data_IF_842322188200
#
_entry.id   IF_842322188200
#
_cell.length_a   1.000
_cell.length_b   1.000
_cell.length_c   1.000
_cell.angle_alpha   90.00
_cell.angle_beta   90.00
_cell.angle_gamma   90.00
#
_symmetry.space_group_name_H-M   'P 1'
#
loop_
_entity.id
_entity.type
_entity.pdbx_description
1 polymer ?
#
# COMPACT_ATOMS: atom_id res chain seq x y z
N UNK A 1 -3.58 0.72 45.07
CA UNK A 1 -4.78 0.64 43.85
C UNK A 1 -3.84 0.88 43.02
N UNK A 2 -4.93 -0.04 42.05
CA UNK A 2 -4.59 -0.20 40.34
C UNK A 2 -5.11 0.92 39.69
N UNK A 3 -4.00 1.20 39.18
CA UNK A 3 -4.09 2.34 37.71
C UNK A 3 -4.48 1.46 36.40
N UNK A 4 -5.43 1.58 35.76
CA UNK A 4 -6.08 1.13 35.15
C UNK A 4 -5.79 1.68 33.57
N UNK A 5 -5.25 1.32 32.57
CA UNK A 5 -4.81 2.07 31.24
C UNK A 5 -5.68 2.62 30.91
N UNK A 6 -5.73 3.94 30.50
CA UNK A 6 -6.59 4.77 29.70
C UNK A 6 -7.53 3.75 28.74
N UNK A 7 -8.38 3.51 28.54
CA UNK A 7 -9.43 2.80 27.24
C UNK A 7 -9.21 3.56 26.45
N UNK A 8 -9.28 5.06 25.73
CA UNK A 8 -9.24 5.83 25.12
C UNK A 8 -8.32 5.71 24.34
N UNK A 9 -6.85 5.46 25.00
CA UNK A 9 -5.42 5.55 24.07
C UNK A 9 -5.47 3.60 23.50
N UNK A 10 -6.23 2.83 24.04
CA UNK A 10 -6.13 1.76 23.25
C UNK A 10 -7.36 1.73 21.90
N UNK A 11 -8.34 2.56 21.82
CA UNK A 11 -9.44 2.47 20.73
C UNK A 11 -8.40 3.13 19.82
N UNK A 12 -8.09 4.65 19.75
CA UNK A 12 -7.27 5.92 18.90
C UNK A 12 -6.43 4.51 18.61
N UNK A 13 -5.55 3.51 19.02
CA UNK A 13 -4.20 2.42 19.05
C UNK A 13 -5.13 1.79 17.77
N UNK A 14 -6.14 1.17 17.93
CA UNK A 14 -6.94 0.25 17.13
C UNK A 14 -7.34 1.03 16.05
N UNK A 15 -8.17 1.89 15.98
CA UNK A 15 -8.49 3.02 14.53
C UNK A 15 -7.42 3.21 13.53
N UNK A 16 -5.91 3.04 14.16
CA UNK A 16 -5.19 3.49 13.97
C UNK A 16 -3.92 2.16 13.10
N UNK A 17 -4.29 1.38 13.80
CA UNK A 17 -4.20 -0.12 13.16
C UNK A 17 -4.44 -0.58 12.06
N UNK A 18 -6.08 0.11 12.00
CA UNK A 18 -7.27 -0.50 11.10
C UNK A 18 -6.82 0.28 9.54
N UNK A 19 -6.26 1.86 10.02
CA UNK A 19 -6.01 2.58 9.04
C UNK A 19 -4.57 2.27 7.87
N UNK A 20 -3.66 1.79 9.25
CA UNK A 20 -2.26 1.40 8.58
C UNK A 20 -2.31 -0.05 7.44
N UNK A 21 -3.75 -0.80 8.10
CA UNK A 21 -4.02 -2.14 7.30
C UNK A 21 -4.35 -1.87 6.21
N UNK A 22 -6.06 -0.88 6.03
CA UNK A 22 -6.53 -0.31 4.90
C UNK A 22 -5.37 0.37 3.96
N UNK A 23 -4.40 0.98 4.34
CA UNK A 23 -3.29 1.61 3.56
C UNK A 23 -2.36 0.73 2.77
N UNK A 24 -2.03 -0.44 3.89
CA UNK A 24 -1.20 -1.33 3.29
C UNK A 24 -1.25 -2.33 2.15
N UNK A 25 -3.43 -2.65 1.88
CA UNK A 25 -4.59 -3.28 1.09
C UNK A 25 -3.65 -2.47 -0.11
N UNK A 26 -4.52 -0.99 -0.29
CA UNK A 26 -4.06 -0.49 -1.36
C UNK A 26 -3.21 0.03 -1.93
N UNK A 27 -1.66 -0.17 -1.27
CA UNK A 27 -0.23 -0.35 -1.75
C UNK A 27 0.24 -1.97 -2.32
N UNK A 28 -0.45 -2.94 -1.74
CA UNK A 28 -0.70 -3.59 -2.47
C UNK A 28 -0.91 -4.70 -3.84
N UNK A 29 -2.35 -3.15 -3.91
CA UNK A 29 -3.57 -3.11 -4.95
C UNK A 29 -2.83 -2.38 -6.23
N UNK A 30 -2.02 -1.81 -6.00
CA UNK A 30 -1.22 -0.74 -7.08
C UNK A 30 -0.04 -1.74 -7.80
N UNK A 31 -0.06 -1.17 -9.41
CA UNK A 31 1.07 -1.62 -9.85
C UNK A 31 2.53 -0.75 -9.47
N UNK A 32 3.23 -1.43 -9.34
CA UNK A 32 4.73 -1.12 -8.68
C UNK A 32 5.50 0.48 -9.68
N UNK A 33 4.58 0.27 -11.05
CA UNK A 33 5.48 1.02 -12.20
C UNK A 33 3.42 1.81 -12.63
N UNK A 34 4.03 2.94 -13.29
CA UNK A 34 2.83 3.85 -14.04
C UNK A 34 2.72 3.20 -15.69
N UNK A 35 3.74 2.56 -15.85
CA UNK A 35 3.93 2.31 -17.45
C UNK A 35 3.94 0.90 -17.24
N UNK A 36 3.76 0.01 -18.00
CA UNK A 36 4.12 -1.29 -18.37
C UNK A 36 5.57 -1.90 -18.28
N UNK A 37 5.95 -2.55 -17.31
CA UNK A 37 8.04 -2.45 -17.12
C UNK A 37 7.96 -3.99 -16.60
N UNK A 38 8.67 -4.56 -17.23
CA UNK A 38 9.38 -6.00 -17.07
C UNK A 38 9.72 -6.22 -16.02
N UNK A 39 9.35 -7.65 -14.99
CA UNK A 39 9.82 -7.45 -13.44
C UNK A 39 11.86 -7.37 -13.94
N UNK A 40 12.40 -7.71 -12.74
CA UNK A 40 14.08 -7.91 -12.42
C UNK A 40 14.45 -8.06 -11.55
N UNK A 41 15.30 -9.12 -11.13
CA UNK A 41 16.86 -9.27 -10.32
C UNK A 41 17.47 -8.69 -10.58
N UNK A 42 17.84 -7.83 -9.17
CA UNK A 42 19.77 -7.10 -9.58
C UNK A 42 19.70 -7.77 -7.36
N UNK A 43 20.63 -8.35 -7.73
CA UNK A 43 21.90 -8.12 -6.49
C UNK A 43 22.58 -6.72 -6.40
N UNK A 44 22.69 -6.13 -5.23
CA UNK A 44 23.47 -4.60 -4.82
C UNK A 44 24.71 -5.15 -3.64
N UNK A 45 25.77 -5.28 -3.71
CA UNK A 45 26.58 -4.86 -2.94
C UNK A 45 26.93 -3.59 -1.59
N UNK A 46 26.16 -3.36 -0.92
CA UNK A 46 26.31 -2.31 0.38
C UNK A 46 27.13 -2.76 1.33
N UNK A 47 27.43 -1.66 1.95
CA UNK A 47 28.76 -1.64 2.73
C UNK A 47 28.58 -2.62 4.27
N UNK A 48 27.60 -3.05 4.08
CA UNK A 48 27.04 -4.14 4.90
C UNK A 48 26.72 -5.75 4.21
N UNK A 49 27.13 -5.64 3.28
CA UNK A 49 26.65 -7.32 2.09
C UNK A 49 26.14 -7.05 1.03
N UNK A 50 25.75 -8.93 0.49
CA UNK A 50 25.15 -8.73 -0.27
C UNK A 50 23.46 -8.58 0.07
N UNK A 51 22.81 -7.88 -1.29
CA UNK A 51 21.23 -7.93 -1.04
C UNK A 51 20.78 -8.23 -2.11
N UNK A 52 19.76 -9.42 -2.35
CA UNK A 52 18.97 -9.30 -4.02
C UNK A 52 17.53 -8.51 -3.51
N UNK A 53 17.69 -7.79 -4.63
CA UNK A 53 16.15 -6.99 -5.02
C UNK A 53 15.33 -7.32 -6.05
N UNK A 54 14.04 -8.28 -5.78
CA UNK A 54 13.36 -8.75 -7.42
C UNK A 54 12.26 -7.86 -6.91
N UNK A 55 11.76 -7.71 -8.85
CA UNK A 55 10.14 -7.19 -8.45
C UNK A 55 9.60 -8.09 -9.60
N UNK A 56 8.50 -8.70 -9.75
CA UNK A 56 7.79 -9.57 -10.94
C UNK A 56 7.04 -7.91 -11.94
N UNK A 57 7.01 -8.33 -13.12
CA UNK A 57 6.32 -7.93 -13.92
C UNK A 57 5.39 -6.24 -13.53
N UNK A 58 5.22 -5.39 -14.05
CA UNK A 58 4.55 -4.35 -13.96
C UNK A 58 3.65 -4.40 -15.04
N UNK A 59 2.23 -4.36 -14.89
CA UNK A 59 1.26 -4.09 -15.94
C UNK A 59 0.80 -3.04 -16.12
N UNK A 60 1.53 -2.19 -15.33
CA UNK A 60 1.46 -0.36 -15.69
C UNK A 60 0.17 -0.14 -15.11
N UNK A 61 -0.28 1.44 -15.41
CA UNK A 61 -1.43 1.90 -14.49
C UNK A 61 -2.34 1.72 -16.12
N UNK A 62 -3.35 1.22 -15.31
CA UNK A 62 -4.71 1.03 -16.63
C UNK A 62 -5.59 2.38 -16.16
N UNK A 63 -6.20 2.79 -16.37
CA UNK A 63 -7.77 3.61 -16.12
C UNK A 63 -8.40 3.18 -15.80
N UNK A 64 -8.72 1.84 -16.28
CA UNK A 64 -9.83 0.97 -16.09
C UNK A 64 -9.58 0.03 -14.27
N UNK A 65 -8.24 0.23 -14.46
CA UNK A 65 -8.23 -0.38 -12.80
C UNK A 65 -7.89 0.52 -11.83
N UNK A 66 -8.40 2.10 -11.88
CA UNK A 66 -8.39 2.90 -11.46
C UNK A 66 -9.96 3.41 -11.21
N UNK A 67 -11.16 2.28 -11.59
CA UNK A 67 -12.31 2.51 -11.41
C UNK A 67 -12.65 1.84 -10.48
N UNK A 68 -12.95 2.43 -9.21
CA UNK A 68 -13.08 2.39 -8.22
C UNK A 68 -14.99 2.86 -8.08
N UNK A 69 -15.60 1.88 -7.74
CA UNK A 69 -17.07 2.06 -7.71
C UNK A 69 -17.32 3.09 -6.77
N UNK A 70 -17.01 3.87 -6.78
CA UNK A 70 -17.82 5.20 -5.71
C UNK A 70 -19.22 5.29 -5.83
N UNK A 71 -19.37 4.16 -4.82
CA UNK A 71 -21.37 4.66 -4.39
C UNK A 71 -20.88 5.62 -3.25
N UNK A 72 -20.85 7.37 -3.71
CA UNK A 72 -20.93 8.22 -2.86
C UNK A 72 -20.66 9.76 -3.50
N UNK A 73 -21.60 10.96 -3.22
CA UNK A 73 -21.72 12.07 -3.99
C UNK A 73 -20.37 12.58 -3.93
N UNK A 74 -19.81 12.51 -5.28
CA UNK A 74 -18.51 13.50 -5.35
C UNK A 74 -17.88 13.22 -6.35
N UNK A 75 -18.72 13.13 -7.95
CA UNK A 75 -17.82 12.66 -8.93
C UNK A 75 -16.20 12.40 -9.19
N UNK A 76 -16.06 11.14 -9.36
CA UNK A 76 -14.85 10.30 -10.26
C UNK A 76 -15.42 10.07 -11.16
N UNK A 77 -15.09 10.56 -12.16
CA UNK A 77 -15.20 10.39 -13.81
C UNK A 77 -14.10 9.72 -14.59
N UNK A 78 -14.07 8.55 -14.90
CA UNK A 78 -13.07 8.12 -15.93
C UNK A 78 -13.69 8.35 -17.13
N UNK A 79 -12.78 9.35 -18.45
CA UNK A 79 -12.99 9.67 -19.84
C UNK A 79 -12.61 8.57 -20.77
#
# INVERSE_FOLDING_TARGET
MSFDFPSELLSVQTELVQAKADLAELYAALPWSVEELQGWSRAKETGGGYYESHRPDSPGWSDAVGCWASSGPGHFACG
#
